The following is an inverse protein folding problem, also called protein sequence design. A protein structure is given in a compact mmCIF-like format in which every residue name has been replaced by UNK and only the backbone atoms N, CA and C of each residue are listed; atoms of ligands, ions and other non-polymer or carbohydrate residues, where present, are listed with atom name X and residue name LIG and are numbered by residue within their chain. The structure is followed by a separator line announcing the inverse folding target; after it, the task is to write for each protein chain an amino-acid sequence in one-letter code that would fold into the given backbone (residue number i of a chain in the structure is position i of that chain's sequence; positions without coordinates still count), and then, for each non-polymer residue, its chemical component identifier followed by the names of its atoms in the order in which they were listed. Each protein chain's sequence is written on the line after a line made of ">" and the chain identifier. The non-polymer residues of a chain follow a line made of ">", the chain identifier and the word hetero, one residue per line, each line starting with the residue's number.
data_IF_598258281030
#
_entry.id   IF_598258281030
#
_cell.length_a   1.000
_cell.length_b   1.000
_cell.length_c   1.000
_cell.angle_alpha   90.00
_cell.angle_beta   90.00
_cell.angle_gamma   90.00
#
_symmetry.space_group_name_H-M   'P 1'
#
loop_
_entity.id
_entity.type
_entity.pdbx_description
1 polymer ?
#
# COMPACT_ATOMS: atom_id res chain seq x y z
N UNK A 1 -3.06 -3.09 16.76
CA UNK A 1 -2.63 -4.13 17.12
C UNK A 1 -1.14 -3.35 17.35
N UNK A 2 -0.24 -4.10 17.78
CA UNK A 2 1.39 -3.48 18.19
C UNK A 2 2.25 -4.61 17.95
N UNK A 3 3.17 -3.64 16.94
CA UNK A 3 4.08 -4.22 16.44
C UNK A 3 5.92 -4.05 17.07
N UNK A 4 6.78 -4.80 16.82
CA UNK A 4 7.87 -4.50 17.00
C UNK A 4 9.03 -4.41 16.10
N UNK A 5 8.67 -4.47 14.53
CA UNK A 5 9.29 -4.34 13.35
C UNK A 5 8.09 -3.50 12.26
N UNK A 6 9.20 -3.28 11.83
CA UNK A 6 8.96 -1.90 10.61
C UNK A 6 7.82 -2.57 9.89
N UNK A 7 7.75 -3.80 9.03
CA UNK A 7 6.31 -4.21 8.73
C UNK A 7 5.46 -4.68 9.68
N UNK A 8 4.37 -4.46 9.52
CA UNK A 8 2.75 -5.02 10.43
C UNK A 8 3.02 -6.27 10.07
N UNK A 9 3.40 -6.95 8.77
CA UNK A 9 3.09 -8.43 8.76
C UNK A 9 4.48 -9.18 9.31
N UNK A 10 5.18 -8.84 10.20
CA UNK A 10 6.28 -9.46 11.07
C UNK A 10 6.00 -10.62 12.10
N UNK A 11 5.61 -9.19 12.94
CA UNK A 11 5.38 -9.69 14.36
C UNK A 11 3.49 -9.46 14.53
N UNK A 12 2.70 -9.53 14.08
CA UNK A 12 1.60 -9.09 14.55
C UNK A 12 0.28 -10.51 13.31
N UNK A 13 -0.89 -10.94 13.62
CA UNK A 13 -1.18 -11.83 12.65
C UNK A 13 -2.52 -11.16 12.06
N UNK A 14 -1.77 -10.01 11.07
CA UNK A 14 -2.61 -9.19 10.32
C UNK A 14 -3.00 -9.52 9.12
N UNK A 15 -2.05 -10.76 8.70
CA UNK A 15 -2.35 -11.37 7.31
C UNK A 15 -3.44 -12.17 7.43
N UNK A 16 -3.33 -13.09 8.58
CA UNK A 16 -4.45 -14.37 8.80
C UNK A 16 -6.25 -13.40 8.64
N UNK A 17 -5.77 -12.50 9.76
CA UNK A 17 -7.08 -11.57 9.46
C UNK A 17 -7.45 -10.87 8.64
N UNK A 18 -6.59 -10.25 7.62
CA UNK A 18 -7.13 -9.55 6.03
C UNK A 18 -7.63 -10.66 5.36
N UNK A 19 -6.81 -12.33 5.08
CA UNK A 19 -7.25 -13.44 4.55
C UNK A 19 -8.55 -13.65 4.97
N UNK A 20 -9.01 -14.42 6.13
CA UNK A 20 -10.31 -14.22 7.05
C UNK A 20 -11.58 -13.27 6.58
N UNK A 21 -10.90 -12.50 6.26
CA UNK A 21 -12.46 -11.25 5.80
C UNK A 21 -11.96 -11.43 4.78
N UNK A 22 -11.72 -12.07 3.38
CA UNK A 22 -10.98 -11.77 2.13
C UNK A 22 -11.01 -10.74 1.85
N UNK A 23 -10.00 -9.62 2.01
CA UNK A 23 -9.81 -8.85 1.70
C UNK A 23 -8.52 -9.07 0.84
N UNK A 24 -8.88 -8.31 -0.58
CA UNK A 24 -7.34 -8.61 -1.61
C UNK A 24 -6.57 -7.29 -1.87
N UNK A 25 -7.22 -6.25 -1.43
CA UNK A 25 -6.78 -4.78 -1.80
C UNK A 25 -6.73 -3.76 -0.07
N UNK A 26 -5.40 -3.27 -0.33
CA UNK A 26 -4.85 -2.55 1.06
C UNK A 26 -4.63 -1.44 0.83
N UNK A 27 -5.34 -0.35 1.82
CA UNK A 27 -4.82 1.00 1.54
C UNK A 27 -3.57 1.80 2.62
N UNK A 28 -2.76 2.23 2.09
CA UNK A 28 -1.82 2.21 3.70
C UNK A 28 -1.41 3.93 3.47
N UNK A 29 -1.20 4.44 4.82
CA UNK A 29 -1.52 5.84 5.56
C UNK A 29 -0.52 5.76 6.42
N UNK A 30 0.35 6.71 6.96
CA UNK A 30 0.76 7.08 8.25
C UNK A 30 2.28 7.29 8.06
N UNK A 31 3.13 6.99 9.19
CA UNK A 31 4.66 7.59 9.27
C UNK A 31 5.56 6.64 10.09
N UNK A 32 6.31 6.50 9.22
CA UNK A 32 7.64 7.10 8.43
C UNK A 32 7.05 6.68 6.92
N UNK A 33 6.29 7.04 5.35
CA UNK A 33 6.49 6.60 4.76
C UNK A 33 7.79 5.91 3.95
N UNK A 34 8.92 6.30 4.36
CA UNK A 34 10.43 5.53 3.81
C UNK A 34 10.40 4.22 4.64
N UNK A 35 10.20 4.28 5.64
CA UNK A 35 10.09 3.27 6.54
C UNK A 35 9.13 2.07 6.59
N UNK A 36 8.33 1.92 8.25
CA UNK A 36 7.04 1.26 8.25
C UNK A 36 6.59 1.20 7.49
N UNK A 37 6.17 2.13 6.55
CA UNK A 37 4.83 2.30 5.79
C UNK A 37 5.25 1.49 4.26
N UNK A 38 6.83 1.78 4.02
CA UNK A 38 6.96 1.40 2.85
C UNK A 38 7.49 -0.49 3.19
N UNK A 39 7.74 -0.17 3.96
CA UNK A 39 8.28 -2.17 4.57
C UNK A 39 6.91 -3.26 4.54
N UNK A 40 5.68 -2.08 5.21
CA UNK A 40 4.14 -3.29 5.43
C UNK A 40 3.45 -2.97 4.14
N UNK A 41 4.19 -2.34 2.91
CA UNK A 41 3.74 -1.67 1.16
C UNK A 41 4.09 -3.11 0.71
N UNK A 42 5.45 -3.23 0.65
CA UNK A 42 5.95 -4.10 -0.02
C UNK A 42 5.68 -5.61 0.38
N UNK A 43 5.86 -5.47 1.63
CA UNK A 43 5.43 -7.38 2.30
C UNK A 43 3.82 -7.75 1.75
N UNK A 44 3.09 -6.89 1.72
CA UNK A 44 1.90 -6.78 1.37
C UNK A 44 1.39 -6.74 -0.03
N UNK A 45 2.46 -6.38 -1.20
CA UNK A 45 2.31 -6.86 -2.53
C UNK A 45 3.28 -8.05 -2.44
N UNK A 46 4.19 -8.39 -2.32
CA UNK A 46 5.10 -9.77 -2.14
C UNK A 46 3.91 -10.92 -1.64
N UNK A 47 3.25 -10.76 -0.72
CA UNK A 47 2.23 -11.44 -0.25
C UNK A 47 0.82 -11.60 -1.25
N UNK A 48 0.68 -10.51 -2.49
CA UNK A 48 -0.23 -10.91 -2.99
C UNK A 48 -1.51 -10.05 -2.85
N UNK A 49 -0.91 -8.89 -2.15
CA UNK A 49 -2.14 -7.78 -1.89
C UNK A 49 -2.23 -6.89 -3.31
N UNK A 50 -3.14 -5.90 -2.99
CA UNK A 50 -3.07 -5.10 -3.98
C UNK A 50 -3.03 -4.13 -2.94
N UNK A 51 -1.90 -3.37 -3.13
CA UNK A 51 -1.13 -2.17 -2.67
C UNK A 51 -1.46 -0.42 -2.99
N UNK A 52 -2.74 0.09 -2.61
CA UNK A 52 -2.27 1.76 -2.46
C UNK A 52 -1.80 2.68 -1.12
N UNK A 53 -0.60 3.22 -1.85
CA UNK A 53 -0.13 4.31 -1.10
C UNK A 53 -0.62 5.18 -1.57
N UNK A 54 -1.36 6.43 -0.14
CA UNK A 54 -1.91 7.46 -0.19
C UNK A 54 -0.96 8.23 -0.14
N UNK A 55 -0.93 9.20 -1.28
CA UNK A 55 0.54 10.42 -1.23
C UNK A 55 0.21 11.37 -0.26
N UNK A 56 -0.72 11.75 -0.48
CA UNK A 56 -0.56 12.68 0.58
C UNK A 56 -1.41 12.72 2.22
N UNK A 57 -1.56 11.07 2.38
CA UNK A 57 -2.01 10.34 3.29
C UNK A 57 -0.56 9.89 4.32
N UNK A 58 0.22 10.14 3.82
CA UNK A 58 1.66 9.57 4.20
C UNK A 58 2.81 10.67 4.58
N UNK A 59 3.62 10.60 5.71
CA UNK A 59 4.61 11.49 5.95
C UNK A 59 5.75 11.23 6.24
N UNK A 60 7.14 11.81 6.06
CA UNK A 60 8.22 11.50 6.29
C UNK A 60 8.61 12.45 7.66
N UNK A 61 10.46 11.68 8.44
CA UNK A 61 10.20 12.96 9.37
C UNK A 61 11.75 13.82 8.48
N UNK A 62 12.48 13.21 7.46
CA UNK A 62 12.45 13.89 6.25
C UNK A 62 11.79 14.37 5.42
N UNK A 63 11.34 16.01 5.08
CA UNK A 63 10.73 15.84 3.30
C UNK A 63 11.29 15.17 2.03
N UNK A 64 12.36 15.03 2.09
CA UNK A 64 13.00 14.53 0.75
C UNK A 64 13.13 13.49 0.14
N UNK A 65 12.60 12.36 1.82
CA UNK A 65 12.12 11.05 1.14
C UNK A 65 10.61 10.41 0.67
N UNK A 66 9.95 11.26 1.05
CA UNK A 66 8.78 11.18 0.67
C UNK A 66 8.30 10.75 -1.35
N UNK A 67 8.91 11.84 -1.98
CA UNK A 67 8.84 11.50 -3.51
C UNK A 67 9.24 10.60 -4.03
N UNK A 68 10.49 9.87 -3.26
CA UNK A 68 11.22 8.92 -3.99
C UNK A 68 10.67 7.58 -3.44
N UNK A 69 10.36 7.23 -2.31
CA UNK A 69 9.16 5.94 -1.95
C UNK A 69 8.48 5.74 -2.61
N UNK A 70 7.63 7.00 -3.07
CA UNK A 70 6.20 7.24 -3.74
C UNK A 70 6.51 6.45 -5.06
N UNK A 71 7.76 7.17 -5.73
CA UNK A 71 7.53 6.50 -7.26
C UNK A 71 8.56 5.50 -7.44
N UNK A 72 9.14 5.02 -6.37
CA UNK A 72 9.69 3.50 -6.66
C UNK A 72 9.04 2.56 -5.98
N UNK A 73 8.11 2.92 -5.19
CA UNK A 73 6.66 1.96 -4.44
C UNK A 73 5.93 1.72 -6.14
N UNK A 74 5.08 3.16 -6.41
CA UNK A 74 4.65 3.09 -7.74
C UNK A 74 5.20 2.39 -8.95
N UNK A 75 6.12 2.27 -8.68
CA UNK A 75 6.58 1.29 -10.55
C UNK A 75 6.96 -0.01 -10.16
N UNK A 76 7.17 -0.17 -8.95
CA UNK A 76 7.15 -2.13 -9.20
C UNK A 76 6.39 -3.02 -8.11
N UNK A 77 5.64 -2.31 -6.90
CA UNK A 77 4.93 -2.92 -6.15
C UNK A 77 3.69 -2.63 -6.10
N UNK A 78 3.06 -0.95 -6.55
CA UNK A 78 2.28 -0.99 -6.01
C UNK A 78 1.36 0.83 -6.65
N UNK A 79 0.04 0.76 -6.28
CA UNK A 79 -0.31 2.37 -7.07
C UNK A 79 -0.24 3.21 -5.91
N UNK A 80 0.03 4.77 -6.23
CA UNK A 80 0.10 6.06 -5.65
C UNK A 80 -1.02 6.91 -5.81
N UNK A 81 -1.88 6.97 -5.42
CA UNK A 81 -3.06 8.60 -5.56
C UNK A 81 -3.28 9.32 -4.24
N UNK A 82 -3.85 10.02 -4.75
CA UNK A 82 -4.37 11.03 -3.74
C UNK A 82 -5.58 10.73 -2.56
N UNK A 83 -5.80 11.17 -1.62
CA UNK A 83 -6.95 10.87 -0.93
C UNK A 83 -8.53 11.26 -2.23
N UNK A 84 -8.18 12.20 -2.37
CA UNK A 84 -9.27 12.33 -3.24
C UNK A 84 -9.77 11.48 -4.18
N UNK A 85 -8.45 11.05 -5.21
CA UNK A 85 -8.80 9.92 -6.09
C UNK A 85 -9.31 8.51 -5.53
N UNK A 86 -8.45 8.16 -4.43
CA UNK A 86 -9.35 7.13 -3.43
C UNK A 86 -10.62 7.20 -3.00
N UNK A 87 -11.06 8.21 -2.33
CA UNK A 87 -12.23 8.66 -2.58
C UNK A 87 -13.54 8.31 -3.24
N UNK A 88 -12.94 8.78 -4.56
CA UNK A 88 -13.77 8.72 -6.01
C UNK A 88 -13.90 7.77 -6.58
N UNK A 89 -12.53 6.91 -6.36
CA UNK A 89 -12.56 5.33 -6.42
C UNK A 89 -13.29 4.32 -5.62
N UNK A 90 -13.32 4.51 -4.28
CA UNK A 90 -14.58 3.75 -2.93
C UNK A 90 -16.02 4.27 -3.47
N UNK A 91 -16.32 5.31 -3.88
CA UNK A 91 -17.34 5.77 -4.06
C UNK A 91 -18.33 5.08 -5.73
N UNK A 92 -17.21 5.22 -6.79
CA UNK A 92 -17.80 4.66 -8.66
C UNK A 92 -17.21 2.81 -8.28
N UNK A 93 -16.91 2.28 -7.47
CA UNK A 93 -16.12 0.86 -7.03
C UNK A 93 -15.29 0.76 -8.81
N UNK A 94 -14.41 1.53 -9.47
CA UNK A 94 -13.99 2.16 -10.71
C UNK A 94 -12.60 1.89 -10.48
N UNK A 95 -12.06 1.08 -10.20
CA UNK A 95 -10.48 1.13 -9.63
C UNK A 95 -9.75 1.53 -10.80
N UNK A 96 -8.78 2.04 -9.80
CA UNK A 96 -7.87 3.10 -10.57
C UNK A 96 -7.08 2.68 -11.71
N UNK A 97 -6.64 2.97 -12.82
CA UNK A 97 -6.36 2.92 -14.47
C UNK A 97 -5.71 1.26 -14.53
N UNK A 98 -6.48 0.12 -14.47
CA UNK A 98 -6.49 -1.47 -15.07
C UNK A 98 -4.76 -1.61 -15.43
N UNK A 99 -4.41 -0.89 -16.34
CA UNK A 99 -3.26 -1.37 -17.39
C UNK A 99 -2.72 -2.20 -16.50
N UNK A 100 -2.23 -1.66 -15.15
CA UNK A 100 -1.34 -2.34 -14.64
C UNK A 100 -1.47 -3.61 -13.77
N UNK A 101 -3.34 -3.78 -13.21
CA UNK A 101 -3.96 -4.96 -12.80
C UNK A 101 -3.42 -6.15 -13.27
N UNK A 102 -4.12 -6.21 -14.14
CA UNK A 102 -4.12 -7.46 -15.81
C UNK A 102 -2.88 -7.89 -16.08
N UNK A 103 -1.72 -6.92 -15.93
CA UNK A 103 -0.48 -7.49 -16.69
C UNK A 103 0.18 -8.61 -15.93
N UNK A 104 -0.02 -8.74 -14.29
CA UNK A 104 0.28 -9.58 -13.58
C UNK A 104 -0.57 -10.89 -13.15
N UNK A 105 -1.77 -10.81 -13.74
CA UNK A 105 -2.81 -12.16 -13.57
C UNK A 105 -2.19 -13.32 -14.31
N UNK A 106 -1.13 -12.77 -15.40
CA UNK A 106 -1.09 -14.09 -16.83
C UNK A 106 0.68 -14.83 -16.64
N UNK A 107 1.27 -14.70 -15.88
CA UNK A 107 2.16 -15.63 -15.14
C UNK A 107 1.98 -16.76 -14.13
#
# INVERSE_FOLDING_TARGET
>A
MDKNTSSAFHTTPIDLYLRNMGIDTLVLTGVAADQCVLATAIDAADRGFHVILTSDAVANLDPGSAAATQILFGRVWGYVMTTDDLLTWLQTEQPPDRTRLEARRSV
#
